data_IF_772041514139
#
_entry.id   IF_772041514139
#
_cell.length_a   1.000
_cell.length_b   1.000
_cell.length_c   1.000
_cell.angle_alpha   90.00
_cell.angle_beta   90.00
_cell.angle_gamma   90.00
#
_symmetry.space_group_name_H-M   'P 1'
#
loop_
_entity.id
_entity.type
_entity.pdbx_description
1 polymer ?
#
# COMPACT_ATOMS: atom_id res chain seq x y z
N UNK A 1 -5.40 -7.38 -30.62
CA UNK A 1 -4.85 -6.22 -29.61
C UNK A 1 -5.11 -6.03 -28.28
N UNK A 2 -4.78 -6.25 -26.82
CA UNK A 2 -5.18 -5.42 -25.89
C UNK A 2 -5.80 -4.05 -26.05
N UNK A 3 -6.55 -3.48 -26.33
CA UNK A 3 -6.67 -1.77 -26.20
C UNK A 3 -7.34 -1.55 -24.55
N UNK A 4 -6.40 -1.24 -24.03
CA UNK A 4 -6.26 -1.20 -22.67
C UNK A 4 -6.71 0.28 -22.74
N UNK A 5 -7.94 0.66 -21.82
CA UNK A 5 -8.68 2.18 -21.47
C UNK A 5 -7.84 2.92 -20.78
N UNK A 6 -7.75 4.10 -21.64
CA UNK A 6 -6.74 4.94 -20.54
C UNK A 6 -7.09 5.55 -19.69
N UNK A 7 -8.61 5.32 -19.18
CA UNK A 7 -9.50 4.97 -18.02
C UNK A 7 -8.91 4.04 -16.95
N UNK A 8 -8.09 2.95 -17.68
CA UNK A 8 -7.95 1.95 -16.40
C UNK A 8 -6.66 2.23 -16.35
N UNK A 9 -5.71 2.93 -16.84
CA UNK A 9 -4.17 3.16 -17.09
C UNK A 9 -4.44 4.33 -16.04
N UNK A 10 -5.40 5.09 -16.16
CA UNK A 10 -5.11 6.59 -14.69
C UNK A 10 -5.71 6.15 -13.83
N UNK A 11 -6.45 4.87 -13.83
CA UNK A 11 -7.01 4.29 -12.66
C UNK A 11 -5.82 3.71 -11.89
N UNK A 12 -4.88 2.83 -12.43
CA UNK A 12 -3.57 2.48 -12.07
C UNK A 12 -2.62 3.34 -11.63
N UNK A 13 -2.30 4.14 -12.26
CA UNK A 13 -1.64 5.45 -12.02
C UNK A 13 -1.92 6.21 -10.62
N UNK A 14 -3.72 6.34 -10.68
CA UNK A 14 -4.26 6.66 -8.88
C UNK A 14 -3.58 5.55 -7.85
N UNK A 15 -3.93 4.66 -8.11
CA UNK A 15 -3.63 2.93 -6.97
C UNK A 15 -2.15 3.19 -6.67
N UNK A 16 -1.27 3.57 -7.92
CA UNK A 16 0.44 4.13 -7.58
C UNK A 16 0.72 4.65 -6.57
N UNK A 17 0.13 6.14 -6.97
CA UNK A 17 -0.06 7.18 -5.60
C UNK A 17 -0.45 6.48 -4.11
N UNK A 18 -1.83 6.35 -4.22
CA UNK A 18 -2.08 5.54 -3.02
C UNK A 18 -1.33 4.39 -2.03
N UNK A 19 -0.77 3.58 -2.96
CA UNK A 19 0.22 2.81 -2.54
C UNK A 19 1.56 3.14 -2.05
N UNK A 20 1.70 4.15 -2.43
CA UNK A 20 2.99 4.98 -2.07
C UNK A 20 2.61 6.00 -0.37
N UNK A 21 1.40 6.01 -0.19
CA UNK A 21 0.59 6.96 0.63
C UNK A 21 0.56 5.53 2.08
N UNK A 22 0.32 4.64 1.55
CA UNK A 22 -0.13 3.68 2.55
C UNK A 22 1.54 2.72 2.69
N UNK A 23 2.43 2.87 2.33
CA UNK A 23 3.83 2.31 2.51
C UNK A 23 4.45 3.57 3.60
N UNK A 24 4.30 4.99 2.78
CA UNK A 24 4.49 5.82 4.33
C UNK A 24 3.89 6.10 5.41
N UNK A 25 2.95 6.02 5.61
CA UNK A 25 1.97 5.52 6.76
C UNK A 25 2.20 4.71 7.79
N UNK A 26 2.75 3.40 7.10
CA UNK A 26 3.07 2.15 7.68
C UNK A 26 4.65 2.36 8.79
N UNK A 27 5.30 2.97 7.62
CA UNK A 27 6.35 3.45 8.37
C UNK A 27 6.71 4.45 9.75
N UNK A 28 5.60 5.37 9.70
CA UNK A 28 5.38 6.80 10.25
C UNK A 28 5.07 5.90 11.49
N UNK A 29 3.90 5.01 11.73
CA UNK A 29 2.70 4.43 12.65
C UNK A 29 3.91 3.38 13.56
N UNK A 30 5.10 2.58 12.45
CA UNK A 30 5.94 1.51 13.73
C UNK A 30 7.11 2.50 14.37
N UNK A 31 7.23 3.77 13.50
CA UNK A 31 7.99 4.98 14.29
C UNK A 31 7.67 5.72 15.74
N UNK A 32 6.43 5.85 15.48
CA UNK A 32 5.07 5.98 16.69
C UNK A 32 5.06 5.45 17.52
N UNK A 33 4.77 3.91 17.41
CA UNK A 33 4.69 2.64 17.79
C UNK A 33 6.26 2.65 18.98
N UNK A 34 6.79 2.55 18.07
CA UNK A 34 8.76 2.49 18.74
C UNK A 34 8.99 3.91 19.91
N UNK A 35 8.53 5.32 19.70
CA UNK A 35 8.40 6.47 20.16
C UNK A 35 7.57 5.77 21.76
N UNK A 36 6.41 5.69 21.72
CA UNK A 36 5.31 5.05 22.68
C UNK A 36 5.75 4.43 23.28
N UNK A 37 6.63 2.76 22.83
CA UNK A 37 7.26 1.91 23.85
C UNK A 37 8.88 2.56 24.55
N UNK A 38 9.31 3.05 24.12
CA UNK A 38 10.29 3.82 24.57
C UNK A 38 9.72 5.15 26.00
N UNK A 39 8.74 4.99 25.81
CA UNK A 39 8.11 6.10 26.82
C UNK A 39 7.09 5.36 28.10
N UNK A 40 7.05 4.11 27.71
CA UNK A 40 6.22 3.24 28.37
C UNK A 40 4.83 2.80 28.15
N UNK A 41 4.26 3.44 27.19
CA UNK A 41 3.12 3.59 26.85
C UNK A 41 2.94 2.28 25.69
N UNK A 42 2.81 0.87 26.60
CA UNK A 42 2.76 0.44 25.70
C UNK A 42 1.36 -0.05 24.90
N UNK A 43 0.21 0.47 25.69
CA UNK A 43 -0.82 0.10 25.35
C UNK A 43 -1.32 0.83 24.00
N UNK A 44 -1.09 2.32 23.81
CA UNK A 44 -0.96 2.73 22.59
C UNK A 44 0.26 2.64 21.68
N UNK A 45 1.18 2.06 21.75
CA UNK A 45 2.55 1.09 20.76
C UNK A 45 1.77 0.33 20.25
N UNK A 46 1.14 -0.98 20.78
CA UNK A 46 0.18 -1.53 19.92
C UNK A 46 -1.06 -1.20 19.32
N UNK A 47 -1.45 -0.04 19.58
CA UNK A 47 -2.63 0.79 18.57
C UNK A 47 -1.80 1.32 17.18
N UNK A 48 -0.82 1.52 17.28
CA UNK A 48 -0.03 2.30 16.00
C UNK A 48 0.49 0.73 15.89
N UNK A 49 0.91 -0.39 16.10
CA UNK A 49 1.60 -1.55 15.48
C UNK A 49 -0.19 -1.82 14.37
N UNK A 50 -0.68 -2.08 15.21
CA UNK A 50 -2.49 -1.92 14.27
C UNK A 50 -2.35 -1.34 13.06
N UNK A 51 -2.25 -0.24 13.23
CA UNK A 51 -2.36 0.87 12.50
C UNK A 51 -1.34 0.14 11.06
N UNK A 52 -0.16 -0.03 11.54
CA UNK A 52 0.78 -0.05 10.38
C UNK A 52 0.45 -1.34 10.04
N UNK A 53 0.01 -2.51 10.05
CA UNK A 53 -0.52 -3.47 9.89
C UNK A 53 -1.53 -3.47 8.85
N UNK A 54 -2.42 -2.62 9.63
CA UNK A 54 -3.81 -2.08 8.56
C UNK A 54 -3.10 -1.31 6.93
N UNK A 55 -2.10 -0.82 7.13
CA UNK A 55 -1.49 0.11 5.76
C UNK A 55 -0.72 -0.63 5.27
N UNK A 56 0.16 -1.68 5.39
CA UNK A 56 0.80 -2.79 4.61
C UNK A 56 -0.66 -4.21 4.49
N UNK A 57 -1.59 -4.16 4.58
CA UNK A 57 -2.64 -4.91 3.94
C UNK A 57 -3.31 -3.70 3.24
N UNK A 58 -3.94 -3.14 3.29
CA UNK A 58 -4.20 -1.78 1.94
C UNK A 58 -3.14 -1.85 1.19
N UNK A 59 -2.04 -1.72 1.65
CA UNK A 59 -0.68 -2.14 0.26
C UNK A 59 -0.83 -3.16 -0.53
N UNK A 60 -1.20 -3.97 -0.08
CA UNK A 60 -1.02 -5.38 -0.27
C UNK A 60 -2.02 -6.03 -1.71
N UNK A 61 -3.49 -5.29 -1.24
CA UNK A 61 -4.34 -5.23 -1.91
C UNK A 61 -4.42 -4.28 -2.86
N UNK A 62 -3.85 -3.01 -2.91
CA UNK A 62 -3.68 -2.05 -4.13
C UNK A 62 -2.56 -2.75 -5.10
N UNK A 63 -1.77 -3.58 -4.77
CA UNK A 63 -0.93 -3.48 -5.48
C UNK A 63 -1.62 -4.92 -6.30
N UNK A 64 -2.18 -5.85 -5.82
CA UNK A 64 -3.19 -7.13 -6.05
C UNK A 64 -3.94 -6.11 -7.44
N UNK A 65 -4.82 -5.03 -7.13
CA UNK A 65 -5.55 -4.70 -8.29
C UNK A 65 -4.48 -3.65 -9.41
N UNK A 66 -3.49 -3.26 -9.41
CA UNK A 66 -2.79 -2.97 -10.18
C UNK A 66 -2.12 -4.26 -11.19
N UNK A 67 -1.83 -5.41 -10.69
CA UNK A 67 -1.55 -6.57 -11.16
C UNK A 67 -2.58 -6.85 -11.97
N UNK A 68 -3.53 -6.88 -11.30
CA UNK A 68 -4.82 -7.24 -12.24
C UNK A 68 -5.46 -6.15 -13.60
N UNK A 69 -5.03 -5.31 -13.69
CA UNK A 69 -4.87 -3.85 -14.45
C UNK A 69 -3.82 -4.62 -15.38
N UNK A 70 -2.54 -4.64 -14.71
CA UNK A 70 -1.35 -5.11 -16.01
C UNK A 70 -1.74 -6.25 -16.58
N UNK A 71 -2.36 -7.31 -16.24
CA UNK A 71 -2.66 -8.51 -16.77
C UNK A 71 -4.25 -8.12 -17.88
N UNK A 72 -4.65 -7.56 -17.83
CA UNK A 72 -5.94 -7.16 -18.64
C UNK A 72 -6.13 -6.10 -19.43
N UNK A 73 -4.22 -5.29 -19.19
CA UNK A 73 -3.93 -4.46 -20.36
C UNK A 73 -2.49 -5.20 -21.14
N UNK A 74 -2.40 -6.65 -21.02
CA UNK A 74 -1.05 -7.29 -21.73
C UNK A 74 0.40 -6.86 -21.38
N UNK A 75 0.25 -5.77 -19.94
CA UNK A 75 1.53 -5.44 -19.66
C UNK A 75 1.86 -6.18 -18.71
N UNK A 76 3.32 -6.06 -18.35
CA UNK A 76 4.37 -6.93 -17.66
C UNK A 76 3.79 -6.62 -15.97
N UNK A 77 3.51 -7.85 -15.04
CA UNK A 77 3.33 -7.15 -14.22
C UNK A 77 3.74 -6.87 -12.81
N UNK A 78 3.02 -5.85 -12.13
CA UNK A 78 4.19 -4.45 -11.43
C UNK A 78 4.98 -5.19 -10.40
N UNK A 79 3.91 -6.26 -9.53
CA UNK A 79 5.02 -7.14 -7.88
C UNK A 79 5.95 -8.27 -8.64
N UNK A 80 6.16 -8.07 -9.97
CA UNK A 80 7.17 -9.46 -10.50
C UNK A 80 8.60 -8.74 -10.85
N UNK A 81 8.63 -7.16 -10.71
CA UNK A 81 9.77 -6.32 -10.86
C UNK A 81 10.77 -6.10 -9.91
#
# INVERSE_FOLDING_TARGET
MSSCSDSLLELKEAMKREMRGEATGSSTYQDMAGKLKQLGEASYSEIFILLSQAEQMHKMVIEGLIDAIDLRCGLPVSSKK
#
